data_IF_537315047775
#
_entry.id   IF_537315047775
#
_cell.length_a   1.000
_cell.length_b   1.000
_cell.length_c   1.000
_cell.angle_alpha   90.00
_cell.angle_beta   90.00
_cell.angle_gamma   90.00
#
_symmetry.space_group_name_H-M   'P 1'
#
loop_
_entity.id
_entity.type
_entity.pdbx_description
1 polymer ?
#
# COMPACT_ATOMS: atom_id res chain seq x y z
N UNK A 1 25.80 -30.88 63.50
CA UNK A 1 24.88 -30.17 63.35
C UNK A 1 23.99 -29.54 64.11
N UNK A 2 24.71 -28.24 64.33
CA UNK A 2 23.96 -28.13 65.50
C UNK A 2 23.26 -26.48 65.66
N UNK A 3 23.13 -25.81 64.38
CA UNK A 3 22.65 -24.86 63.36
C UNK A 3 20.33 -25.28 63.16
N UNK A 4 20.76 -25.84 63.59
CA UNK A 4 19.14 -26.38 63.39
C UNK A 4 18.62 -26.06 64.55
N UNK A 5 18.65 -25.79 65.57
CA UNK A 5 17.97 -25.69 66.98
C UNK A 5 17.73 -24.60 67.36
N UNK A 6 18.00 -23.47 66.66
CA UNK A 6 17.59 -22.15 66.96
C UNK A 6 16.16 -21.55 66.27
N UNK A 7 15.49 -21.18 67.00
CA UNK A 7 13.80 -20.99 66.25
C UNK A 7 13.97 -20.06 65.32
N UNK A 8 14.99 -19.05 66.01
CA UNK A 8 15.00 -17.58 64.71
C UNK A 8 16.35 -18.02 63.32
N UNK A 9 17.20 -18.94 63.48
CA UNK A 9 17.69 -19.36 62.36
C UNK A 9 16.42 -20.24 61.50
N UNK A 10 15.81 -21.28 61.84
CA UNK A 10 15.12 -21.88 61.48
C UNK A 10 13.89 -21.06 60.37
N UNK A 11 13.53 -19.74 61.15
CA UNK A 11 12.49 -18.93 61.05
C UNK A 11 12.99 -18.36 59.30
N UNK A 12 13.90 -17.78 60.06
CA UNK A 12 15.00 -17.11 58.89
C UNK A 12 15.35 -17.93 57.04
N UNK A 13 15.32 -19.32 57.79
CA UNK A 13 15.64 -20.30 56.66
C UNK A 13 14.16 -20.66 55.73
N UNK A 14 12.80 -20.53 56.61
CA UNK A 14 11.60 -20.94 56.14
C UNK A 14 11.59 -19.99 55.20
N UNK A 15 11.48 -18.51 55.83
CA UNK A 15 11.42 -17.21 54.80
C UNK A 15 12.45 -17.19 52.93
N UNK A 16 13.62 -17.76 53.96
CA UNK A 16 15.06 -17.54 52.53
C UNK A 16 14.33 -18.81 51.65
N UNK A 17 13.77 -19.64 51.96
CA UNK A 17 13.16 -20.94 50.70
C UNK A 17 12.10 -20.68 50.46
N UNK A 18 11.01 -19.42 51.30
CA UNK A 18 9.98 -19.43 50.44
C UNK A 18 9.51 -18.13 49.78
N UNK A 19 10.62 -17.23 49.65
CA UNK A 19 10.91 -16.22 48.61
C UNK A 19 12.06 -16.74 47.55
N UNK A 20 12.89 -17.68 47.61
CA UNK A 20 13.10 -18.44 46.71
C UNK A 20 12.41 -19.16 45.60
N UNK A 21 11.75 -19.83 46.09
CA UNK A 21 10.88 -21.06 45.75
C UNK A 21 9.56 -19.63 44.61
N UNK A 22 9.06 -18.97 45.80
CA UNK A 22 8.00 -17.83 45.07
C UNK A 22 8.80 -17.00 44.03
N UNK A 23 10.11 -16.34 43.84
CA UNK A 23 10.83 -15.90 43.16
C UNK A 23 11.22 -16.84 41.82
N UNK A 24 11.32 -17.89 41.84
CA UNK A 24 11.15 -18.83 40.89
C UNK A 24 10.00 -18.96 40.15
N UNK A 25 9.16 -19.29 40.86
CA UNK A 25 7.58 -19.31 39.97
C UNK A 25 7.30 -18.02 39.63
N UNK A 26 7.43 -16.84 40.17
CA UNK A 26 7.34 -15.63 39.42
C UNK A 26 8.03 -15.54 38.30
N UNK A 27 9.16 -15.62 38.14
CA UNK A 27 10.33 -15.68 36.77
C UNK A 27 9.85 -16.25 35.73
N UNK A 28 9.02 -17.82 36.57
CA UNK A 28 8.63 -18.73 34.90
C UNK A 28 7.37 -18.29 34.34
N UNK A 29 6.49 -17.68 35.25
CA UNK A 29 5.02 -17.34 34.69
C UNK A 29 5.25 -15.75 33.82
N UNK A 30 6.43 -15.25 33.73
CA UNK A 30 6.82 -13.93 33.35
C UNK A 30 7.30 -14.37 31.74
N UNK A 31 8.07 -15.83 32.00
CA UNK A 31 8.11 -15.88 30.62
C UNK A 31 7.47 -16.75 29.92
N UNK A 32 6.42 -16.68 29.52
CA UNK A 32 5.35 -17.70 29.08
C UNK A 32 4.68 -16.39 28.48
N UNK A 33 4.83 -15.19 28.52
CA UNK A 33 4.31 -14.31 27.52
C UNK A 33 4.74 -13.55 26.54
N UNK A 34 5.83 -13.75 25.84
CA UNK A 34 6.50 -13.72 24.40
C UNK A 34 5.06 -14.06 23.34
N UNK A 35 4.02 -13.27 23.34
CA UNK A 35 3.19 -13.36 22.02
C UNK A 35 3.94 -12.90 20.82
N UNK A 36 4.49 -14.35 20.11
CA UNK A 36 5.08 -14.65 18.76
C UNK A 36 4.10 -13.82 17.96
N UNK A 37 4.34 -12.07 17.72
CA UNK A 37 3.82 -11.80 16.55
C UNK A 37 3.60 -12.62 15.29
N UNK A 38 2.49 -13.17 15.09
CA UNK A 38 2.72 -13.53 13.51
C UNK A 38 3.03 -12.57 12.79
N UNK A 39 3.98 -13.11 12.19
CA UNK A 39 4.44 -12.28 10.71
C UNK A 39 3.49 -12.97 9.56
N UNK A 40 2.46 -12.02 9.25
CA UNK A 40 1.47 -11.58 8.78
C UNK A 40 2.81 -11.49 7.12
N UNK A 41 3.56 -12.63 6.90
CA UNK A 41 3.91 -12.66 5.31
C UNK A 41 2.67 -12.69 4.30
N UNK A 42 2.10 -11.19 4.56
CA UNK A 42 1.60 -10.88 2.78
C UNK A 42 2.42 -11.24 1.98
N UNK A 43 2.61 -12.41 1.20
CA UNK A 43 2.96 -12.28 0.10
C UNK A 43 2.25 -11.08 -1.06
N UNK A 44 2.48 -10.27 -1.28
CA UNK A 44 2.12 -9.68 -2.73
C UNK A 44 2.63 -10.64 -3.96
N UNK A 45 1.34 -10.61 -4.01
CA UNK A 45 1.47 -11.63 -5.61
C UNK A 45 1.71 -10.48 -6.55
N UNK A 46 3.08 -10.89 -7.07
CA UNK A 46 3.52 -10.07 -8.34
C UNK A 46 2.18 -10.33 -9.27
N UNK A 47 1.77 -9.59 -9.87
CA UNK A 47 1.20 -9.27 -11.04
C UNK A 47 1.88 -9.55 -12.42
N UNK A 48 1.95 -10.44 -13.58
CA UNK A 48 2.37 -10.24 -14.34
C UNK A 48 2.95 -9.44 -15.19
N UNK A 49 3.78 -8.62 -15.99
CA UNK A 49 3.65 -7.30 -16.19
C UNK A 49 3.83 -7.47 -17.54
N UNK A 50 2.57 -6.15 -18.51
CA UNK A 50 2.31 -5.92 -19.73
C UNK A 50 2.94 -4.34 -19.95
N UNK A 51 4.01 -4.42 -20.96
CA UNK A 51 4.23 -3.14 -21.61
C UNK A 51 3.13 -1.98 -22.08
N UNK A 52 3.03 -0.61 -21.77
CA UNK A 52 1.93 0.06 -22.01
C UNK A 52 1.95 -0.24 -23.88
N UNK A 53 3.05 -0.26 -24.82
CA UNK A 53 2.76 -0.70 -26.01
C UNK A 53 1.89 -2.02 -26.15
N UNK A 54 1.77 -3.27 -25.33
CA UNK A 54 1.32 -4.41 -25.54
C UNK A 54 -0.28 -3.51 -25.60
N UNK A 55 -0.84 -3.09 -24.81
CA UNK A 55 -2.16 -2.43 -24.86
C UNK A 55 -2.34 -1.44 -25.83
N UNK A 56 -1.42 -0.45 -26.49
CA UNK A 56 -1.43 0.31 -27.25
C UNK A 56 -1.63 1.27 -26.64
N UNK A 57 -1.27 1.97 -25.02
CA UNK A 57 -1.32 2.97 -23.79
C UNK A 57 -0.66 4.29 -24.34
N UNK A 58 -1.65 5.33 -24.96
CA UNK A 58 -1.38 6.58 -25.31
C UNK A 58 -2.01 7.49 -24.07
N UNK A 59 -0.73 8.47 -23.59
CA UNK A 59 -1.06 9.44 -22.44
C UNK A 59 -0.76 10.42 -23.36
N UNK A 60 -1.89 11.57 -22.94
CA UNK A 60 -2.20 12.72 -22.99
C UNK A 60 -2.25 13.84 -22.37
N UNK A 61 -1.50 15.05 -22.05
CA UNK A 61 -1.47 15.76 -21.06
C UNK A 61 -1.50 17.01 -21.24
N UNK A 62 -2.77 18.03 -20.81
CA UNK A 62 -3.20 18.52 -21.28
C UNK A 62 -2.58 19.56 -21.34
N UNK A 63 -2.46 21.06 -22.13
CA UNK A 63 -1.86 22.39 -22.41
C UNK A 63 -1.51 22.78 -21.18
N UNK A 64 -2.19 22.94 -20.06
CA UNK A 64 -2.12 23.58 -18.77
C UNK A 64 -1.33 22.69 -17.47
N UNK A 65 -0.99 21.29 -18.24
CA UNK A 65 -0.10 20.52 -17.01
C UNK A 65 -1.28 19.59 -15.92
N UNK A 66 -2.67 20.69 -16.30
CA UNK A 66 -3.74 20.24 -15.11
C UNK A 66 -4.09 18.86 -15.07
N UNK A 67 -4.01 18.46 -15.96
CA UNK A 67 -4.76 16.95 -16.06
C UNK A 67 -4.00 16.07 -17.51
N UNK A 68 -4.28 14.82 -17.19
CA UNK A 68 -4.13 13.87 -18.26
C UNK A 68 -5.21 13.02 -19.11
N UNK A 69 -5.12 12.54 -19.72
CA UNK A 69 -6.26 11.55 -20.85
C UNK A 69 -5.27 10.38 -20.92
N UNK A 70 -5.89 8.82 -21.11
CA UNK A 70 -5.41 7.95 -21.95
C UNK A 70 -6.15 7.41 -22.40
N UNK A 71 -5.65 6.70 -23.39
CA UNK A 71 -6.35 5.51 -24.68
C UNK A 71 -5.58 4.59 -24.82
N UNK A 72 -6.36 3.91 -24.74
CA UNK A 72 -5.89 1.73 -25.25
C UNK A 72 -6.56 1.55 -26.35
N UNK A 73 -5.72 1.66 -27.43
CA UNK A 73 -6.23 1.02 -28.70
C UNK A 73 -5.91 -0.63 -28.88
N UNK A 74 -5.89 -1.11 -27.94
CA UNK A 74 -5.75 -2.77 -28.40
C UNK A 74 -6.52 -3.69 -27.07
N UNK A 75 -7.66 -2.84 -26.88
CA UNK A 75 -8.62 -3.56 -26.07
C UNK A 75 -9.48 -4.42 -26.47
N UNK A 76 -9.75 -5.73 -27.32
CA UNK A 76 -10.52 -6.22 -27.83
C UNK A 76 -10.41 -7.71 -27.09
N UNK A 77 -9.52 -8.10 -26.74
CA UNK A 77 -9.31 -9.06 -25.27
C UNK A 77 -9.53 -8.43 -23.99
N UNK A 78 -9.73 -7.19 -23.35
CA UNK A 78 -9.62 -6.79 -22.75
C UNK A 78 -10.91 -6.72 -21.81
N UNK A 79 -11.24 -7.30 -20.85
CA UNK A 79 -12.69 -7.61 -19.77
C UNK A 79 -12.38 -6.21 -19.33
N UNK A 80 -11.55 -5.36 -18.68
CA UNK A 80 -11.83 -3.96 -17.57
C UNK A 80 -10.22 -4.10 -17.37
N UNK A 81 -10.05 -2.35 -17.38
CA UNK A 81 -9.06 -1.74 -16.85
C UNK A 81 -9.38 -0.73 -15.47
N UNK A 82 -8.93 -1.59 -14.67
CA UNK A 82 -8.62 -0.41 -13.46
C UNK A 82 -7.15 0.26 -13.25
N UNK A 83 -7.40 1.78 -12.49
CA UNK A 83 -6.09 2.19 -12.91
C UNK A 83 -6.07 3.46 -11.68
N UNK A 84 -4.93 3.39 -11.89
CA UNK A 84 -4.17 4.37 -10.30
C UNK A 84 -3.32 5.48 -10.94
N UNK A 85 -3.56 6.73 -10.82
CA UNK A 85 -2.34 8.08 -10.88
C UNK A 85 -2.07 8.05 -10.12
N UNK A 86 -0.86 8.04 -10.03
CA UNK A 86 0.15 8.86 -8.20
C UNK A 86 0.78 9.92 -8.85
N UNK A 87 1.13 10.81 -8.32
CA UNK A 87 2.17 12.18 -8.22
C UNK A 87 2.16 12.61 -6.95
N UNK A 88 3.34 13.67 -6.58
CA UNK A 88 3.28 14.53 -5.96
C UNK A 88 2.62 16.01 -5.93
N UNK A 89 2.62 16.58 -4.91
CA UNK A 89 1.90 18.37 -4.57
C UNK A 89 2.70 19.07 -3.98
N UNK A 90 3.18 20.05 -4.10
CA UNK A 90 3.69 20.83 -3.13
C UNK A 90 2.51 21.22 -2.17
N UNK A 91 2.56 21.61 -1.00
CA UNK A 91 2.13 22.09 0.19
C UNK A 91 2.64 22.39 1.08
N UNK A 92 2.63 24.29 0.99
CA UNK A 92 3.61 25.02 2.12
C UNK A 92 5.26 24.75 2.06
N UNK A 93 5.82 24.23 0.43
CA UNK A 93 6.94 24.13 0.67
C UNK A 93 7.32 22.56 0.36
N UNK A 94 6.54 22.01 0.56
CA UNK A 94 6.81 20.06 1.31
C UNK A 94 5.70 19.58 -0.07
N UNK A 95 6.75 18.03 -0.68
CA UNK A 95 5.97 17.50 -1.67
C UNK A 95 5.25 16.07 -0.72
N UNK A 96 3.94 16.19 -1.23
CA UNK A 96 3.09 15.42 -0.62
C UNK A 96 2.65 14.48 -1.39
N UNK A 97 2.33 13.14 -1.48
CA UNK A 97 2.06 12.19 -2.61
C UNK A 97 0.70 11.92 -2.88
N UNK A 98 0.05 11.86 -3.77
CA UNK A 98 -1.47 12.13 -4.25
C UNK A 98 -1.96 11.02 -4.97
N UNK A 99 -3.36 10.44 -5.14
CA UNK A 99 -3.79 9.61 -5.84
C UNK A 99 -5.01 9.62 -6.09
N UNK A 100 -4.96 9.40 -7.36
CA UNK A 100 -6.53 9.19 -8.51
C UNK A 100 -6.97 7.69 -9.14
N UNK A 101 -8.02 6.88 -8.49
CA UNK A 101 -8.69 5.95 -8.90
C UNK A 101 -9.43 5.93 -10.42
N UNK A 102 -9.80 5.24 -11.03
CA UNK A 102 -11.13 4.87 -11.32
C UNK A 102 -10.79 3.39 -12.49
N UNK A 103 -11.73 3.13 -13.55
CA UNK A 103 -11.93 2.36 -13.91
C UNK A 103 -11.93 2.68 -15.64
N UNK A 104 -11.94 2.19 -16.56
CA UNK A 104 -12.51 2.17 -17.80
C UNK A 104 -13.14 0.82 -18.15
N UNK A 105 -13.97 2.06 -19.10
CA UNK A 105 -14.93 0.90 -19.92
C UNK A 105 -14.52 0.60 -21.16
N UNK A 106 -14.61 -1.11 -21.67
CA UNK A 106 -13.82 -0.89 -22.64
C UNK A 106 -15.32 -0.99 -23.99
N UNK A 107 -14.80 -0.11 -24.69
CA UNK A 107 -15.80 0.11 -25.71
C UNK A 107 -15.16 -1.46 -26.64
N UNK A 108 -16.71 -1.46 -27.58
CA UNK A 108 -17.29 -2.43 -28.79
C UNK A 108 -15.98 -2.56 -29.71
N UNK A 109 -15.46 -1.51 -29.84
CA UNK A 109 -14.59 -1.66 -31.56
C UNK A 109 -12.80 -1.45 -30.81
N UNK A 110 -13.04 -1.86 -29.51
CA UNK A 110 -11.37 -1.94 -28.69
C UNK A 110 -10.55 -0.57 -28.67
N UNK A 111 -11.48 -0.20 -29.10
CA UNK A 111 -10.49 1.75 -28.56
C UNK A 111 -11.46 2.61 -27.62
N UNK A 112 -10.59 2.55 -26.08
CA UNK A 112 -11.20 2.92 -25.05
C UNK A 112 -10.31 4.11 -24.61
N UNK A 113 -11.14 5.25 -24.09
CA UNK A 113 -10.61 6.55 -23.83
C UNK A 113 -10.99 7.11 -22.16
N UNK A 114 -10.63 8.15 -21.45
CA UNK A 114 -11.15 8.30 -20.46
C UNK A 114 -11.38 9.70 -20.78
N UNK A 115 -11.97 10.40 -20.13
CA UNK A 115 -12.34 12.27 -20.20
C UNK A 115 -10.64 12.35 -19.30
N UNK A 116 -10.30 13.67 -19.30
CA UNK A 116 -8.98 14.06 -18.65
C UNK A 116 -9.42 14.10 -17.41
N UNK A 117 -8.43 13.42 -16.62
CA UNK A 117 -8.02 13.56 -14.86
C UNK A 117 -7.57 14.33 -14.50
N UNK A 118 -8.43 15.65 -14.10
CA UNK A 118 -7.48 16.49 -13.12
C UNK A 118 -6.86 16.28 -12.27
N UNK A 119 -5.50 16.56 -11.79
CA UNK A 119 -5.08 16.78 -10.83
C UNK A 119 -5.29 18.34 -9.49
N UNK A 120 -5.71 17.48 -8.62
CA UNK A 120 -6.95 18.17 -7.39
C UNK A 120 -8.34 17.86 -7.16
N UNK A 121 -8.51 18.80 -6.93
CA UNK A 121 -10.10 18.12 -6.41
C UNK A 121 -10.96 19.30 -6.82
N UNK A 122 -12.32 18.46 -7.44
CA UNK A 122 -13.19 19.03 -7.88
C UNK A 122 -14.71 19.10 -7.06
N UNK A 123 -15.08 20.00 -6.74
CA UNK A 123 -16.74 20.35 -6.30
C UNK A 123 -17.44 21.42 -7.22
N UNK A 124 -18.85 21.12 -7.24
CA UNK A 124 -20.02 21.73 -8.13
C UNK A 124 -19.53 22.19 -9.65
N UNK A 125 -18.52 22.00 -10.19
CA UNK A 125 -18.27 22.44 -11.34
C UNK A 125 -16.40 23.32 -11.20
N UNK A 126 -16.09 23.74 -10.14
CA UNK A 126 -14.99 24.40 -9.45
C UNK A 126 -14.17 23.54 -9.48
N UNK A 127 -12.90 23.37 -9.75
CA UNK A 127 -11.46 22.92 -9.32
C UNK A 127 -10.18 23.32 -8.99
N UNK A 128 -10.22 23.09 -7.96
CA UNK A 128 -9.13 23.51 -7.06
C UNK A 128 -7.54 22.37 -8.00
N UNK A 129 -6.83 22.61 -8.39
CA UNK A 129 -5.75 22.35 -8.83
C UNK A 129 -4.31 22.35 -8.08
N UNK A 130 -4.04 21.21 -7.75
CA UNK A 130 -3.06 20.67 -7.34
C UNK A 130 -1.67 21.36 -7.82
N UNK A 131 -0.48 21.83 -7.18
CA UNK A 131 0.79 22.38 -8.06
C UNK A 131 1.73 20.69 -7.94
N UNK A 132 1.92 20.28 -8.92
CA UNK A 132 1.91 19.05 -9.27
C UNK A 132 3.87 19.07 -9.53
N UNK A 133 4.93 18.63 -8.77
CA UNK A 133 6.29 18.65 -8.67
C UNK A 133 7.07 17.64 -9.13
N UNK A 134 6.54 16.44 -9.00
CA UNK A 134 6.97 15.05 -9.46
C UNK A 134 6.18 14.85 -11.24
N UNK A 135 7.24 13.52 -11.78
CA UNK A 135 6.45 12.77 -12.96
C UNK A 135 5.21 12.16 -11.83
N UNK A 136 4.12 12.10 -12.67
CA UNK A 136 2.90 11.37 -12.87
C UNK A 136 3.08 10.08 -13.97
N UNK A 137 2.47 9.07 -12.49
CA UNK A 137 3.00 7.57 -12.26
C UNK A 137 1.34 6.86 -12.70
N UNK A 138 1.02 6.10 -13.95
CA UNK A 138 -0.07 5.35 -14.18
C UNK A 138 0.20 4.10 -13.93
N UNK A 139 -0.57 3.75 -13.14
CA UNK A 139 -0.36 2.10 -13.08
C UNK A 139 -1.91 1.38 -13.45
N UNK A 140 -1.60 0.43 -14.27
CA UNK A 140 -3.25 -0.14 -14.71
C UNK A 140 -3.35 -1.57 -14.48
N UNK A 141 -4.20 -1.92 -13.50
CA UNK A 141 -4.49 -3.61 -13.40
C UNK A 141 -5.42 -3.76 -14.56
N UNK A 142 -4.94 -4.75 -15.48
CA UNK A 142 -5.84 -4.97 -16.89
C UNK A 142 -6.25 -7.01 -16.50
N UNK A 143 -7.51 -6.82 -16.86
CA UNK A 143 -8.21 -7.77 -16.59
C UNK A 143 -8.43 -8.66 -18.00
N UNK A 144 -7.92 -9.53 -18.87
CA UNK A 144 -8.68 -10.19 -19.66
C UNK A 144 -9.56 -10.80 -19.85
N UNK A 145 -10.23 -10.93 -21.15
CA UNK A 145 -11.66 -11.81 -20.98
C UNK A 145 -11.46 -13.08 -20.72
N UNK A 146 -10.16 -13.51 -20.92
CA UNK A 146 -9.61 -15.01 -19.89
C UNK A 146 -9.70 -15.07 -18.85
N UNK A 147 -9.68 -13.90 -18.11
CA UNK A 147 -9.65 -13.74 -16.71
C UNK A 147 -8.20 -13.83 -15.80
N UNK A 148 -7.35 -13.80 -17.21
CA UNK A 148 -5.78 -13.47 -16.49
C UNK A 148 -5.90 -11.95 -16.17
N UNK A 149 -4.54 -11.63 -15.32
CA UNK A 149 -4.36 -10.27 -14.75
C UNK A 149 -3.11 -9.69 -14.53
N UNK A 150 -3.46 -8.82 -15.11
CA UNK A 150 -1.67 -7.79 -15.57
C UNK A 150 -1.62 -6.67 -14.72
N UNK A 151 -0.71 -5.81 -14.70
CA UNK A 151 -0.04 -4.82 -14.33
C UNK A 151 0.50 -4.29 -15.62
N UNK A 152 0.14 -2.65 -16.23
CA UNK A 152 1.07 -1.81 -16.76
C UNK A 152 1.55 -1.12 -16.00
N UNK A 153 2.83 -0.31 -16.30
CA UNK A 153 3.33 0.99 -15.57
C UNK A 153 3.72 1.68 -16.80
N UNK A 154 3.14 3.23 -16.78
CA UNK A 154 3.79 4.27 -17.26
C UNK A 154 4.10 5.86 -16.74
N UNK A 155 5.00 6.31 -17.16
CA UNK A 155 5.27 7.61 -16.29
C UNK A 155 5.48 8.54 -17.44
N UNK A 156 5.01 9.43 -16.67
CA UNK A 156 5.13 10.86 -17.70
C UNK A 156 5.28 11.89 -17.46
N UNK A 157 6.22 12.91 -17.63
CA UNK A 157 6.41 14.27 -17.65
C UNK A 157 5.54 15.10 -17.50
N UNK A 158 4.96 16.17 -17.13
CA UNK A 158 4.08 17.49 -17.22
C UNK A 158 5.11 18.47 -17.70
N UNK A 159 6.23 18.53 -18.29
CA UNK A 159 7.02 19.78 -19.13
C UNK A 159 6.96 20.61 -20.23
#
# INVERSE_FOLDING_TARGET
>A
MEILKDKKVIGFLTIAVVLIIGGAVFAFMRGAGRSSTPSDNFVQEELPILTPEDIGLEVTVRQDGKALMFEVTKADDIERIEYEITYEKEIDGEAVSEGLYGEMNIAVDGITKTDFREFGTCSSGVCRYDKVVSDVKITMKVTKKDGKVYQVEKSVSLE
#
